data_IF_121946413516
#
_entry.id   IF_121946413516
#
_cell.length_a   1.000
_cell.length_b   1.000
_cell.length_c   1.000
_cell.angle_alpha   90.00
_cell.angle_beta   90.00
_cell.angle_gamma   90.00
#
_symmetry.space_group_name_H-M   'P 1'
#
loop_
_entity.id
_entity.type
_entity.pdbx_description
1 polymer ?
#
# COMPACT_ATOMS: atom_id res chain seq x y z
N UNK A 1 8.45 -4.59 -0.90
CA UNK A 1 7.26 -4.09 -0.87
C UNK A 1 7.15 -2.46 -1.63
N UNK A 2 7.73 -1.51 -1.58
CA UNK A 2 7.10 -0.44 -2.20
C UNK A 2 7.29 -0.76 -4.20
N UNK A 3 8.72 -1.53 -4.62
CA UNK A 3 8.59 -1.96 -5.65
C UNK A 3 7.57 -3.04 -6.55
N UNK A 4 7.21 -3.67 -5.63
CA UNK A 4 5.66 -4.44 -6.17
C UNK A 4 4.91 -3.34 -6.30
N UNK A 5 4.45 -3.09 -5.43
CA UNK A 5 3.51 -1.33 -5.61
C UNK A 5 3.66 -0.67 -6.78
N UNK A 6 4.44 -0.51 -7.01
CA UNK A 6 4.53 0.46 -8.31
C UNK A 6 4.42 -0.68 -9.76
N UNK A 7 4.91 -1.86 -9.51
CA UNK A 7 4.52 -2.63 -10.18
C UNK A 7 3.31 -2.68 -10.73
N UNK A 8 2.49 -2.73 -9.99
CA UNK A 8 0.99 -3.19 -10.03
C UNK A 8 0.32 -2.11 -10.43
N UNK A 9 0.28 -0.72 -9.95
CA UNK A 9 0.05 0.42 -10.49
C UNK A 9 0.09 0.82 -12.10
N UNK A 10 1.51 0.53 -12.25
CA UNK A 10 1.81 0.81 -13.99
C UNK A 10 1.23 -0.23 -14.89
N UNK A 11 0.91 -1.70 -14.26
CA UNK A 11 0.39 -2.34 -14.78
C UNK A 11 -1.65 -2.53 -14.93
N UNK A 12 -1.59 -1.47 -14.11
CA UNK A 12 -3.54 -0.66 -14.17
C UNK A 12 -3.43 0.30 -14.62
N UNK A 13 -2.00 0.97 -16.18
CA UNK A 13 -2.26 1.97 -16.09
C UNK A 13 -2.27 3.54 -15.60
N UNK A 14 -1.84 3.20 -14.10
CA UNK A 14 -2.08 4.53 -13.55
C UNK A 14 -1.01 5.03 -14.02
N UNK A 15 -0.80 6.47 -14.26
CA UNK A 15 0.25 7.69 -14.70
C UNK A 15 1.57 7.99 -13.60
N UNK A 16 2.71 8.10 -14.60
CA UNK A 16 3.43 7.73 -13.31
C UNK A 16 3.78 8.99 -12.31
N UNK A 17 3.22 10.18 -12.87
CA UNK A 17 3.18 11.48 -12.18
C UNK A 17 2.12 11.32 -10.91
N UNK A 18 0.89 10.70 -11.13
CA UNK A 18 0.22 9.73 -9.89
C UNK A 18 0.46 9.47 -9.08
N UNK A 19 1.20 8.10 -10.00
CA UNK A 19 1.73 7.11 -9.14
C UNK A 19 2.80 7.75 -8.01
N UNK A 20 3.81 8.42 -8.44
CA UNK A 20 4.76 9.55 -7.34
C UNK A 20 3.84 10.11 -6.59
N UNK A 21 2.78 10.82 -6.78
CA UNK A 21 1.79 11.62 -5.85
C UNK A 21 1.34 10.61 -4.70
N UNK A 22 1.28 9.86 -5.40
CA UNK A 22 0.11 8.65 -4.39
C UNK A 22 1.24 8.20 -3.41
N UNK A 23 3.01 7.67 -3.74
CA UNK A 23 3.35 7.46 -2.62
C UNK A 23 4.13 8.34 -1.92
N UNK A 24 4.25 9.42 -2.23
CA UNK A 24 4.72 10.61 -1.70
C UNK A 24 3.78 10.94 -0.16
N UNK A 25 2.03 10.56 -0.74
CA UNK A 25 0.95 10.70 0.48
C UNK A 25 1.09 9.50 1.28
N UNK A 26 1.38 7.98 1.23
CA UNK A 26 1.23 7.67 1.76
C UNK A 26 2.85 7.07 2.64
N UNK A 27 3.73 7.32 2.11
CA UNK A 27 5.01 7.03 2.72
C UNK A 27 5.34 6.88 4.52
N UNK A 28 4.41 7.24 4.96
CA UNK A 28 4.31 7.03 6.24
C UNK A 28 3.16 6.61 7.01
N UNK A 29 2.69 5.66 6.41
CA UNK A 29 0.98 4.92 5.85
C UNK A 29 1.45 3.65 4.88
N UNK A 30 1.84 3.28 4.60
CA UNK A 30 1.85 2.39 3.45
C UNK A 30 1.42 1.38 3.84
N UNK A 31 0.12 1.14 2.85
CA UNK A 31 -0.89 0.10 2.82
C UNK A 31 -1.56 0.12 1.91
N UNK A 32 -1.95 -0.81 1.04
CA UNK A 32 -2.78 -1.40 0.43
C UNK A 32 -4.03 -0.69 0.41
N UNK A 33 -4.57 -0.39 1.48
CA UNK A 33 -6.06 0.63 1.71
C UNK A 33 -5.93 1.75 1.29
N UNK A 34 -4.55 2.57 1.79
CA UNK A 34 -4.00 3.67 1.54
C UNK A 34 -3.90 3.98 0.42
N UNK A 35 -3.32 3.40 -0.66
CA UNK A 35 -3.02 3.15 -1.85
C UNK A 35 -4.35 3.07 -2.66
N UNK A 36 -5.32 2.15 -1.86
CA UNK A 36 -6.61 2.48 -3.04
C UNK A 36 -7.18 3.78 -2.80
N UNK A 37 -7.33 4.04 -1.14
CA UNK A 37 -8.21 5.48 -1.28
C UNK A 37 -7.61 6.84 -1.94
N UNK A 38 -6.08 6.60 -1.75
CA UNK A 38 -5.24 8.00 -2.78
C UNK A 38 -6.18 7.55 -4.41
N UNK A 39 -5.80 6.14 -4.96
CA UNK A 39 -6.57 6.02 -6.34
C UNK A 39 -7.41 6.82 -6.39
N UNK A 40 -8.57 5.94 -5.51
CA UNK A 40 -10.28 6.62 -5.59
C UNK A 40 -10.02 8.03 -5.95
N UNK A 41 -9.61 9.19 -4.68
CA UNK A 41 -9.43 10.45 -5.14
C UNK A 41 -9.04 11.08 -6.33
N UNK A 42 -7.88 10.06 -7.10
CA UNK A 42 -7.43 10.30 -8.42
C UNK A 42 -8.61 10.31 -9.40
N UNK A 43 -9.95 9.47 -9.34
CA UNK A 43 -10.29 8.80 -9.90
C UNK A 43 -9.93 7.23 -10.76
N UNK A 44 -9.29 6.93 -10.24
CA UNK A 44 -8.90 5.64 -10.45
C UNK A 44 -9.73 3.89 -9.50
N UNK A 45 -9.79 3.03 -10.52
CA UNK A 45 -10.46 2.56 -9.61
C UNK A 45 -9.22 1.48 -8.21
N UNK A 46 -10.58 0.82 -7.56
CA UNK A 46 -8.94 0.00 -6.59
C UNK A 46 -8.60 -1.19 -7.42
N UNK A 47 -7.14 -1.32 -6.97
CA UNK A 47 -6.46 -2.21 -7.10
C UNK A 47 -6.19 -3.19 -6.59
N UNK A 48 -6.17 -2.71 -5.25
CA UNK A 48 -5.16 -3.71 -4.41
C UNK A 48 -6.71 -4.25 -3.66
N UNK A 49 -7.46 -5.06 -4.35
CA UNK A 49 -9.22 -6.10 -4.08
C UNK A 49 -9.01 -6.90 -2.81
N UNK A 50 -7.58 -7.23 -1.96
CA UNK A 50 -7.93 -7.74 -0.82
C UNK A 50 -8.65 -7.18 0.12
N UNK A 51 -9.53 -8.20 0.61
CA UNK A 51 -10.34 -7.65 1.45
C UNK A 51 -9.27 -7.43 2.97
N UNK A 52 -9.23 -5.72 3.12
CA UNK A 52 -8.52 -5.33 4.21
C UNK A 52 -8.94 -5.91 5.63
N UNK A 53 -9.93 -6.74 5.97
CA UNK A 53 -10.54 -6.93 7.11
C UNK A 53 -9.87 -8.36 7.31
N UNK A 54 -9.22 -9.09 6.63
CA UNK A 54 -8.47 -10.35 6.65
C UNK A 54 -6.80 -10.29 7.11
N UNK A 55 -6.38 -9.26 6.91
CA UNK A 55 -5.00 -8.60 7.24
C UNK A 55 -4.81 -8.56 8.70
N UNK A 56 -5.89 -8.35 9.90
CA UNK A 56 -5.57 -8.12 11.34
C UNK A 56 -4.65 -9.26 12.19
N UNK A 57 -4.13 -10.85 10.90
CA UNK A 57 -3.22 -11.24 11.97
C UNK A 57 -2.21 -11.93 11.14
N UNK A 58 -1.09 -10.55 10.91
CA UNK A 58 0.11 -10.22 11.30
C UNK A 58 0.76 -9.48 12.52
N UNK A 59 -0.06 -9.74 13.61
CA UNK A 59 0.69 -9.15 14.68
C UNK A 59 2.22 -9.48 14.58
N UNK A 60 3.16 -8.22 14.06
CA UNK A 60 4.78 -8.77 14.42
C UNK A 60 4.92 -8.60 15.69
N UNK A 61 4.76 -10.04 16.41
CA UNK A 61 5.26 -9.80 17.98
C UNK A 61 6.71 -9.85 17.32
N UNK A 62 7.45 -8.70 17.73
CA UNK A 62 8.80 -8.39 18.16
C UNK A 62 8.90 -8.79 19.38
N UNK A 63 8.93 -9.50 19.85
CA UNK A 63 9.47 -10.50 20.82
C UNK A 63 10.65 -11.07 20.61
N UNK A 64 11.71 -10.80 20.25
CA UNK A 64 13.09 -11.41 21.07
C UNK A 64 13.91 -10.53 21.17
N UNK A 65 14.54 -10.54 22.23
CA UNK A 65 15.60 -10.23 23.01
C UNK A 65 16.27 -9.56 23.30
N UNK A 66 16.15 -9.24 24.57
CA UNK A 66 16.77 -8.41 25.67
C UNK A 66 16.65 -9.14 26.79
N UNK A 67 17.31 -10.78 26.82
CA UNK A 67 17.55 -11.29 27.97
C UNK A 67 19.23 -12.00 28.25
N UNK A 68 20.18 -11.61 28.66
CA UNK A 68 21.18 -11.62 29.67
C UNK A 68 22.19 -10.73 29.66
#
# INVERSE_FOLDING_TARGET
MQLSVIYELRANNVKEEDIETIMERVKNRLSEENIDIELQKLGYPKIFTVDYDDYNEFDYDDEDDDRY
#
